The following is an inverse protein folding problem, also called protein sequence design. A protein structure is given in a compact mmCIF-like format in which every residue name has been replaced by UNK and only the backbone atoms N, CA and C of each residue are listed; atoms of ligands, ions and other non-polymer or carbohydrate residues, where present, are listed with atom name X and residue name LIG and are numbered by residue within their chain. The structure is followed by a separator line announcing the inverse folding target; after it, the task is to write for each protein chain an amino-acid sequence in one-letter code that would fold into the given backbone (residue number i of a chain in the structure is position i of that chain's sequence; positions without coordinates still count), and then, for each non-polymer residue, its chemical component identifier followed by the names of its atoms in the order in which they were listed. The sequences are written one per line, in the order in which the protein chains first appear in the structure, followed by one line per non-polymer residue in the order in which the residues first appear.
data_IF_454391560781
#
_entry.id   IF_454391560781
#
_cell.length_a   1.000
_cell.length_b   1.000
_cell.length_c   1.000
_cell.angle_alpha   90.00
_cell.angle_beta   90.00
_cell.angle_gamma   90.00
#
_symmetry.space_group_name_H-M   'P 1'
#
loop_
_entity.id
_entity.type
_entity.pdbx_description
1 polymer ?
#
# COMPACT_ATOMS: atom_id res chain seq x y z
N UNK A 1 16.26 -16.35 -10.92
CA UNK A 1 16.68 -16.35 -9.28
C UNK A 1 15.20 -16.91 -9.10
N UNK A 2 15.52 -17.60 -7.87
CA UNK A 2 14.22 -17.91 -6.91
C UNK A 2 13.99 -16.79 -5.77
N UNK A 3 13.07 -16.51 -5.63
CA UNK A 3 12.61 -15.11 -4.66
C UNK A 3 11.53 -14.79 -3.81
N UNK A 4 11.78 -15.39 -2.52
CA UNK A 4 10.99 -15.20 -0.94
C UNK A 4 10.07 -13.64 -1.50
N UNK A 5 8.63 -13.25 -0.88
CA UNK A 5 8.07 -12.31 -1.10
C UNK A 5 7.54 -12.50 0.27
N UNK A 6 7.69 -11.58 0.99
CA UNK A 6 6.48 -11.48 2.57
C UNK A 6 5.73 -10.54 2.37
N UNK A 7 4.72 -10.24 2.40
CA UNK A 7 3.56 -9.00 2.26
C UNK A 7 2.22 -9.44 3.15
N UNK A 8 1.85 -8.44 3.29
CA UNK A 8 0.03 -8.65 3.47
C UNK A 8 -0.61 -8.84 2.86
N UNK A 9 -1.44 -9.88 2.83
CA UNK A 9 -2.84 -10.54 1.74
C UNK A 9 -3.69 -9.52 1.45
N UNK A 10 -3.49 -8.09 1.89
CA UNK A 10 -4.67 -7.14 1.88
C UNK A 10 -4.74 -5.98 0.68
N UNK A 11 -5.85 -5.48 0.45
CA UNK A 11 -6.08 -4.12 -0.44
C UNK A 11 -5.94 -2.94 -0.09
N UNK A 12 -4.64 -3.22 0.85
CA UNK A 12 -3.84 -2.03 1.35
C UNK A 12 -2.74 -1.42 0.05
N UNK A 13 -2.19 -0.67 -0.11
CA UNK A 13 -1.36 -0.04 -1.19
C UNK A 13 0.47 -1.23 -1.19
N UNK A 14 0.53 -1.57 0.55
CA UNK A 14 2.09 -2.16 0.08
C UNK A 14 1.48 -3.87 -0.30
N UNK A 15 0.28 -4.53 -0.04
CA UNK A 15 0.03 -5.42 -0.36
C UNK A 15 0.18 -5.69 -2.03
N UNK A 16 -0.73 -4.74 -2.47
CA UNK A 16 -1.12 -4.92 -3.77
C UNK A 16 0.27 -4.60 -4.73
N UNK A 17 1.31 -3.55 -3.99
CA UNK A 17 2.65 -3.60 -4.55
C UNK A 17 3.65 -4.73 -4.56
N UNK A 18 3.61 -5.13 -3.67
CA UNK A 18 4.39 -6.49 -3.43
C UNK A 18 3.87 -7.77 -4.42
N UNK A 19 2.84 -7.89 -4.57
CA UNK A 19 1.93 -8.48 -5.91
C UNK A 19 1.79 -8.99 -6.82
N UNK A 20 2.12 -7.07 -7.20
CA UNK A 20 1.82 -6.46 -8.52
C UNK A 20 3.97 -6.69 -8.90
N UNK A 21 4.69 -6.22 -7.78
CA UNK A 21 6.55 -6.83 -8.38
C UNK A 21 6.18 -8.31 -8.24
N UNK A 22 6.01 -9.18 -7.27
CA UNK A 22 6.19 -10.82 -7.91
C UNK A 22 5.62 -11.00 -9.46
N UNK A 23 4.49 -10.56 -9.97
CA UNK A 23 4.12 -10.47 -11.51
C UNK A 23 5.62 -10.17 -12.35
N UNK A 24 5.72 -9.04 -11.97
CA UNK A 24 6.65 -7.97 -12.62
C UNK A 24 8.26 -8.80 -12.78
N UNK A 25 8.59 -10.06 -11.63
CA UNK A 25 9.83 -10.46 -11.36
C UNK A 25 9.69 -11.71 -12.00
N UNK A 26 8.34 -12.60 -12.00
CA UNK A 26 7.96 -13.68 -12.68
C UNK A 26 7.78 -13.79 -14.35
N UNK A 27 7.43 -12.15 -14.87
CA UNK A 27 7.41 -11.84 -16.16
C UNK A 27 8.82 -11.87 -16.69
N UNK A 28 10.21 -11.35 -15.56
CA UNK A 28 11.31 -11.54 -15.83
C UNK A 28 12.38 -12.75 -15.62
N UNK A 29 11.19 -13.55 -15.36
CA UNK A 29 11.93 -15.37 -15.69
C UNK A 29 12.18 -15.55 -14.59
N UNK A 30 11.62 -14.92 -13.51
CA UNK A 30 12.29 -15.39 -11.78
C UNK A 30 10.93 -16.22 -11.11
N UNK A 31 11.51 -17.09 -10.59
CA UNK A 31 10.61 -18.44 -9.68
C UNK A 31 10.22 -16.92 -8.59
N UNK A 32 8.79 -16.86 -8.28
CA UNK A 32 8.33 -16.05 -7.03
C UNK A 32 7.52 -16.66 -5.87
N UNK A 33 8.13 -17.14 -5.21
CA UNK A 33 7.10 -17.38 -3.57
C UNK A 33 7.09 -16.22 -2.55
N UNK A 34 5.46 -16.34 -3.24
CA UNK A 34 4.74 -15.43 -2.22
C UNK A 34 4.47 -16.40 -0.92
N UNK A 35 4.50 -15.76 0.71
CA UNK A 35 4.42 -15.99 2.06
C UNK A 35 3.97 -15.17 2.94
N UNK A 36 2.37 -15.25 3.06
CA UNK A 36 1.57 -14.49 3.55
C UNK A 36 0.73 -15.68 4.52
N UNK A 37 -0.22 -15.06 5.49
CA UNK A 37 -1.34 -15.99 6.24
C UNK A 37 -2.30 -15.71 5.84
N UNK A 38 -2.82 -15.32 4.55
CA UNK A 38 -3.86 -15.66 3.11
C UNK A 38 -3.59 -15.13 2.13
N UNK A 39 -4.13 -15.67 0.66
CA UNK A 39 -3.72 -15.34 -0.12
C UNK A 39 -3.72 -13.97 -0.61
N UNK A 40 -2.70 -13.07 -0.97
CA UNK A 40 -2.50 -12.08 -1.14
C UNK A 40 -3.24 -11.67 -2.68
N UNK A 41 -4.21 -10.59 -2.21
CA UNK A 41 -4.98 -9.81 -3.26
C UNK A 41 -4.24 -9.39 -4.47
N UNK A 42 -5.40 -9.88 -5.69
CA UNK A 42 -4.34 -9.71 -6.69
C UNK A 42 -3.49 -10.93 -7.30
N UNK A 43 -3.11 -11.74 -6.32
CA UNK A 43 -2.57 -12.79 -6.96
C UNK A 43 -3.13 -13.57 -8.02
N UNK A 44 -2.61 -13.81 -9.26
CA UNK A 44 -3.32 -15.17 -9.78
C UNK A 44 -2.85 -16.14 -9.49
N UNK A 45 -3.79 -17.22 -10.37
CA UNK A 45 -3.86 -19.08 -10.23
C UNK A 45 -2.93 -19.58 -11.12
N UNK A 46 -2.72 -18.93 -12.41
CA UNK A 46 -2.61 -19.63 -13.66
C UNK A 46 -1.12 -19.27 -14.20
N UNK A 47 0.05 -18.66 -12.90
CA UNK A 47 1.30 -18.49 -13.28
C UNK A 47 2.04 -19.41 -12.66
N UNK A 48 2.64 -20.50 -13.56
CA UNK A 48 3.51 -21.43 -13.15
C UNK A 48 4.93 -21.26 -12.75
N UNK A 49 5.12 -20.01 -12.57
CA UNK A 49 6.42 -19.80 -11.75
C UNK A 49 5.74 -18.79 -10.74
N UNK A 50 4.60 -18.73 -10.41
CA UNK A 50 4.63 -18.01 -8.96
C UNK A 50 3.71 -19.33 -7.89
N UNK A 51 4.54 -18.80 -6.90
CA UNK A 51 4.16 -20.24 -5.07
C UNK A 51 3.49 -19.25 -4.16
N UNK A 52 2.16 -20.01 -3.82
CA UNK A 52 1.61 -19.13 -2.82
C UNK A 52 2.18 -20.10 -1.51
N UNK A 53 2.43 -19.90 -0.40
CA UNK A 53 2.87 -20.65 0.97
C UNK A 53 2.04 -20.05 1.97
N UNK A 54 0.64 -20.62 2.45
CA UNK A 54 0.05 -20.07 3.32
C UNK A 54 1.11 -20.24 5.14
N UNK A 55 1.09 -19.26 5.65
CA UNK A 55 1.95 -19.51 7.23
C UNK A 55 0.46 -19.75 7.81
N UNK A 56 0.34 -21.46 8.69
CA UNK A 56 -0.05 -21.49 9.53
C UNK A 56 0.05 -21.21 10.81
N UNK A 57 -0.74 -20.45 11.89
CA UNK A 57 -0.40 -20.37 13.20
C UNK A 57 -0.97 -21.70 13.66
N UNK A 58 0.19 -22.29 14.35
CA UNK A 58 -0.55 -23.79 15.38
C UNK A 58 -1.02 -22.82 16.63
N UNK A 59 -2.43 -23.37 16.85
CA UNK A 59 -2.84 -22.99 18.41
C UNK A 59 -2.35 -23.65 19.63
N UNK A 60 -1.67 -23.18 20.51
CA UNK A 60 -1.78 -24.18 21.37
C UNK A 60 -2.52 -23.28 23.06
N UNK A 61 -2.86 -23.78 23.90
CA UNK A 61 -3.81 -23.33 24.87
C UNK A 61 -3.13 -22.58 25.59
N UNK A 62 -1.77 -22.69 26.03
CA UNK A 62 -0.60 -21.51 26.89
C UNK A 62 -0.68 -20.11 26.28
N UNK A 63 -0.59 -20.28 25.14
CA UNK A 63 -0.42 -18.88 24.36
C UNK A 63 -1.47 -18.06 24.42
N UNK A 64 -2.10 -16.78 25.11
CA UNK A 64 -2.98 -15.99 24.83
C UNK A 64 -2.81 -15.42 23.77
N UNK A 65 -1.57 -15.37 23.24
CA UNK A 65 -1.75 -14.71 21.84
C UNK A 65 -1.07 -15.80 20.64
N UNK A 66 -1.45 -16.08 19.92
CA UNK A 66 -0.59 -17.21 19.25
C UNK A 66 0.95 -16.14 18.41
N UNK A 67 1.92 -17.11 18.53
CA UNK A 67 3.02 -16.41 17.96
C UNK A 67 3.38 -16.16 16.51
N UNK A 68 2.99 -15.19 15.88
CA UNK A 68 3.07 -15.36 13.96
C UNK A 68 4.14 -15.25 14.01
N UNK A 69 4.64 -14.70 14.55
CA UNK A 69 6.31 -13.92 13.90
C UNK A 69 6.94 -15.19 13.72
N UNK A 70 7.07 -16.20 14.89
CA UNK A 70 7.71 -17.58 14.99
C UNK A 70 7.24 -18.67 13.91
N UNK A 71 5.84 -18.67 13.63
CA UNK A 71 5.52 -18.93 12.90
C UNK A 71 5.51 -18.84 11.16
N UNK A 72 5.93 -17.43 10.45
CA UNK A 72 6.08 -16.83 9.61
C UNK A 72 7.94 -16.82 9.55
N UNK A 73 8.60 -16.89 10.70
CA UNK A 73 10.23 -17.73 10.32
C UNK A 73 10.48 -18.76 10.18
N UNK A 74 9.67 -19.82 10.67
CA UNK A 74 9.67 -21.43 10.17
C UNK A 74 9.55 -21.33 8.86
N UNK A 75 7.89 -20.91 8.58
CA UNK A 75 7.36 -21.19 7.40
C UNK A 75 8.79 -20.48 5.95
N UNK A 76 9.49 -19.48 6.06
CA UNK A 76 10.77 -19.29 5.36
C UNK A 76 11.63 -19.70 5.72
N UNK A 77 12.05 -20.51 6.44
CA UNK A 77 12.62 -21.53 6.66
C UNK A 77 12.59 -22.82 5.62
N UNK A 78 11.70 -23.53 6.03
CA UNK A 78 10.67 -24.44 5.29
C UNK A 78 10.76 -24.34 3.55
N UNK A 79 10.52 -23.13 2.97
CA UNK A 79 10.26 -22.78 1.61
C UNK A 79 11.41 -22.54 1.04
N UNK A 80 12.60 -22.16 1.62
CA UNK A 80 14.07 -21.52 1.17
C UNK A 80 14.52 -22.99 1.16
N UNK A 81 14.54 -23.67 2.07
CA UNK A 81 15.28 -25.21 1.83
C UNK A 81 14.77 -26.02 0.91
N UNK A 82 13.37 -26.14 0.53
CA UNK A 82 12.31 -26.69 -0.59
C UNK A 82 12.81 -26.68 -1.69
N UNK A 83 13.09 -24.70 -2.26
CA UNK A 83 13.15 -24.54 -3.22
C UNK A 83 14.44 -23.64 -3.31
N UNK A 84 14.93 -23.96 -2.42
CA UNK A 84 17.01 -23.51 -2.78
C UNK A 84 16.68 -22.01 -3.55
N UNK A 85 15.71 -21.11 -2.54
CA UNK A 85 16.04 -20.02 -2.58
C UNK A 85 17.28 -18.71 -2.86
N UNK A 86 17.48 -18.13 -3.30
CA UNK A 86 18.51 -17.08 -3.77
C UNK A 86 18.26 -15.94 -2.51
N UNK A 87 17.06 -15.11 -2.60
CA UNK A 87 16.75 -13.96 -1.48
C UNK A 87 15.33 -14.00 -0.81
N UNK A 88 15.64 -13.24 0.61
CA UNK A 88 13.78 -13.30 0.80
C UNK A 88 14.04 -11.13 0.73
N UNK A 89 13.19 -11.17 0.11
CA UNK A 89 12.27 -9.40 -0.14
C UNK A 89 10.90 -9.53 0.86
N UNK A 90 11.26 -8.70 1.73
CA UNK A 90 10.25 -8.78 2.33
C UNK A 90 9.66 -6.85 3.17
N UNK A 91 7.75 -7.14 2.80
CA UNK A 91 7.65 -5.49 2.59
C UNK A 91 7.07 -5.69 3.85
N UNK A 92 7.40 -4.63 4.88
CA UNK A 92 7.51 -4.15 6.31
C UNK A 92 8.38 -4.49 7.19
N UNK A 93 9.40 -3.25 7.98
CA UNK A 93 10.09 -3.55 9.39
C UNK A 93 9.72 -4.79 10.23
N UNK A 94 8.51 -4.49 10.88
CA UNK A 94 7.71 -5.67 11.60
C UNK A 94 6.31 -5.93 10.50
N UNK A 95 6.20 -7.02 10.83
CA UNK A 95 6.16 -8.37 11.76
C UNK A 95 7.60 -9.02 10.95
N UNK A 96 7.50 -8.40 9.43
CA UNK A 96 8.33 -9.63 8.08
C UNK A 96 9.65 -9.12 8.22
N UNK A 97 10.63 -8.21 8.56
CA UNK A 97 11.64 -7.94 8.59
C UNK A 97 12.49 -8.52 9.73
N UNK A 98 11.73 -8.60 10.93
CA UNK A 98 11.83 -9.47 11.62
C UNK A 98 11.84 -11.10 12.01
N UNK A 99 10.77 -11.64 11.82
CA UNK A 99 10.67 -12.86 11.45
C UNK A 99 11.95 -13.23 9.91
N UNK A 100 12.06 -12.70 8.89
CA UNK A 100 12.71 -12.72 7.86
C UNK A 100 14.27 -12.96 8.58
N UNK A 101 14.43 -12.23 9.32
CA UNK A 101 16.22 -12.37 9.94
C UNK A 101 15.97 -13.48 11.18
N UNK A 102 15.29 -13.44 11.82
CA UNK A 102 15.10 -14.95 12.73
C UNK A 102 15.17 -16.59 11.71
N UNK A 103 14.86 -16.49 10.40
CA UNK A 103 14.62 -17.15 9.91
C UNK A 103 16.23 -17.52 8.82
N UNK A 104 16.86 -16.06 8.29
CA UNK A 104 17.95 -16.20 8.35
C UNK A 104 19.30 -16.78 9.18
N UNK A 105 18.69 -16.64 10.59
CA UNK A 105 19.65 -16.81 11.77
C UNK A 105 19.67 -18.70 11.67
N UNK A 106 18.19 -18.93 11.74
CA UNK A 106 17.85 -20.79 11.73
C UNK A 106 18.22 -21.31 10.13
N UNK A 107 18.51 -20.41 9.12
CA UNK A 107 19.36 -21.40 8.04
C UNK A 107 20.66 -21.29 7.92
N UNK A 108 21.36 -19.95 8.59
CA UNK A 108 22.65 -20.04 8.92
C UNK A 108 23.46 -21.04 9.94
N UNK A 109 22.78 -21.97 10.33
CA UNK A 109 22.92 -23.12 10.83
C UNK A 109 22.74 -24.50 10.06
N UNK A 110 22.33 -24.49 8.92
CA UNK A 110 22.61 -24.94 8.00
C UNK A 110 23.47 -24.94 6.74
N UNK A 111 24.41 -24.06 6.82
CA UNK A 111 25.11 -23.10 6.11
C UNK A 111 24.45 -22.36 4.63
N UNK A 112 22.73 -22.14 5.32
CA UNK A 112 22.58 -21.76 4.15
C UNK A 112 22.72 -19.90 4.27
N UNK A 113 22.96 -18.93 3.50
CA UNK A 113 23.27 -17.86 3.92
C UNK A 113 22.37 -17.01 2.84
N UNK A 114 20.84 -16.41 2.87
CA UNK A 114 20.34 -15.61 1.97
C UNK A 114 20.45 -13.94 2.48
N UNK A 115 20.25 -13.18 1.48
CA UNK A 115 19.87 -12.05 1.70
C UNK A 115 18.81 -11.75 2.31
N UNK A 116 18.38 -10.36 3.39
CA UNK A 116 17.03 -10.08 2.85
C UNK A 116 17.26 -8.28 2.34
N UNK A 117 16.27 -8.27 1.97
CA UNK A 117 15.61 -7.32 1.19
C UNK A 117 14.32 -6.44 1.84
N UNK A 118 14.72 -5.12 2.65
CA UNK A 118 13.13 -4.59 3.35
C UNK A 118 12.84 -3.77 2.55
N UNK A 119 11.61 -3.44 2.19
CA UNK A 119 10.99 -2.05 1.78
C UNK A 119 9.92 -1.69 2.81
N UNK A 120 10.49 -0.43 2.95
CA UNK A 120 9.44 0.11 3.97
C UNK A 120 7.97 0.69 3.57
N UNK A 121 6.95 0.79 4.25
CA UNK A 121 5.76 1.23 3.16
C UNK A 121 5.16 2.65 3.98
N UNK A 122 5.55 2.49 5.34
CA UNK A 122 5.43 4.40 5.96
C UNK A 122 4.03 3.56 6.90
N UNK A 123 3.48 3.05 7.32
CA UNK A 123 2.72 2.37 8.23
C UNK A 123 3.73 1.64 9.54
N UNK A 124 4.60 0.93 8.82
CA UNK A 124 5.79 0.33 10.01
C UNK A 124 6.61 1.19 10.87
N UNK A 125 6.49 2.94 10.08
CA UNK A 125 7.54 3.55 10.34
C UNK A 125 7.09 4.56 10.98
N UNK A 126 5.69 5.54 10.60
CA UNK A 126 5.01 6.87 11.22
C UNK A 126 3.96 6.45 12.04
N UNK A 127 3.30 5.19 11.95
CA UNK A 127 2.43 4.74 12.49
C UNK A 127 2.55 3.72 13.82
N UNK A 128 2.63 2.54 13.69
CA UNK A 128 3.16 1.24 14.32
C UNK A 128 4.83 1.41 14.65
N UNK A 129 5.36 2.03 13.90
CA UNK A 129 7.07 2.02 14.36
C UNK A 129 7.33 3.03 15.55
N UNK A 130 6.36 4.05 15.05
CA UNK A 130 6.30 4.76 16.38
C UNK A 130 6.12 4.63 17.91
N UNK A 131 5.43 4.11 18.11
CA UNK A 131 4.61 3.19 19.25
C UNK A 131 6.18 2.68 20.14
N UNK A 132 6.11 3.32 21.15
CA UNK A 132 7.72 2.97 21.62
C UNK A 132 7.74 1.92 22.34
N UNK A 133 6.77 0.74 22.14
CA UNK A 133 7.02 -0.56 22.55
C UNK A 133 7.16 -1.46 21.69
N UNK A 134 7.30 -0.65 20.48
CA UNK A 134 7.84 -1.13 19.11
C UNK A 134 9.00 -0.71 18.30
N UNK A 135 9.61 0.96 19.01
CA UNK A 135 10.62 1.47 18.08
C UNK A 135 11.95 0.59 18.11
N UNK A 136 12.48 -0.37 19.04
CA UNK A 136 13.29 -0.85 19.22
C UNK A 136 13.40 -2.22 18.09
N UNK A 137 11.89 -2.65 17.83
CA UNK A 137 12.26 -3.80 17.00
C UNK A 137 12.14 -3.43 15.52
N UNK A 138 11.64 -2.17 15.71
CA UNK A 138 11.72 -1.52 14.09
C UNK A 138 13.25 -1.31 13.53
N UNK A 139 13.81 -0.42 14.57
CA UNK A 139 15.14 0.06 14.38
C UNK A 139 16.09 -1.47 13.92
N UNK A 140 15.72 -2.31 15.09
CA UNK A 140 16.46 -4.01 15.26
C UNK A 140 16.85 -4.29 13.42
N UNK A 141 15.10 -4.67 12.80
CA UNK A 141 14.77 -4.92 11.58
C UNK A 141 15.08 -4.28 10.45
N UNK A 142 15.36 -2.71 10.69
CA UNK A 142 16.10 -1.86 9.41
C UNK A 142 17.71 -2.66 9.60
N UNK A 143 18.25 -2.19 11.01
CA UNK A 143 19.63 -2.39 10.86
C UNK A 143 20.64 -3.82 10.74
N UNK A 144 19.35 -5.18 10.90
CA UNK A 144 19.67 -6.49 10.31
C UNK A 144 19.43 -6.83 9.24
N UNK A 145 18.21 -6.13 8.26
CA UNK A 145 18.28 -6.26 6.90
C UNK A 145 19.48 -6.02 6.18
N UNK A 146 19.96 -6.77 5.08
CA UNK A 146 21.11 -6.81 3.72
C UNK A 146 20.71 -5.31 2.96
N UNK A 147 19.66 -5.36 2.42
CA UNK A 147 19.26 -3.54 1.54
C UNK A 147 17.68 -3.35 2.31
N UNK A 148 17.92 -2.43 2.41
CA UNK A 148 16.70 -1.57 3.35
C UNK A 148 16.37 -0.43 1.61
N UNK A 149 15.07 -0.76 1.70
CA UNK A 149 14.46 0.45 0.65
C UNK A 149 12.91 1.12 0.88
N UNK A 150 13.12 2.39 0.70
CA UNK A 150 11.62 3.23 0.96
C UNK A 150 10.89 3.28 -0.51
N UNK A 151 9.88 3.98 0.05
CA UNK A 151 9.14 4.52 -1.10
C UNK A 151 8.91 5.86 -1.43
N UNK A 152 9.59 6.80 -0.83
CA UNK A 152 9.98 7.85 -1.06
C UNK A 152 10.88 8.57 -0.28
N UNK A 153 11.33 9.33 -0.65
CA UNK A 153 12.53 10.40 -0.13
C UNK A 153 11.71 11.26 1.11
N UNK A 154 10.30 11.09 1.54
CA UNK A 154 9.63 11.61 2.45
C UNK A 154 10.18 10.33 3.50
N UNK A 155 9.75 9.32 3.05
CA UNK A 155 9.93 8.41 4.16
C UNK A 155 11.07 7.72 4.26
N UNK A 156 11.96 7.98 3.60
CA UNK A 156 13.31 7.71 4.44
C UNK A 156 13.74 8.90 4.95
N UNK A 157 13.36 9.95 5.47
CA UNK A 157 13.73 10.78 5.78
C UNK A 157 13.26 10.92 7.47
N UNK A 158 11.63 10.32 7.26
CA UNK A 158 11.06 10.13 8.40
C UNK A 158 11.75 8.64 9.45
N UNK A 159 12.49 7.93 8.51
CA UNK A 159 12.76 6.13 9.03
C UNK A 159 14.15 6.90 9.53
N UNK A 160 15.07 7.97 9.39
CA UNK A 160 16.18 8.20 10.03
C UNK A 160 15.87 9.04 11.01
N UNK A 161 15.04 9.60 10.94
CA UNK A 161 14.64 10.52 11.92
C UNK A 161 14.37 10.24 13.38
N UNK A 162 13.37 8.92 13.18
CA UNK A 162 12.54 8.26 14.20
C UNK A 162 12.86 7.41 14.50
N UNK A 163 14.13 6.74 14.15
CA UNK A 163 14.45 5.69 14.37
C UNK A 163 16.55 6.34 14.64
N UNK A 164 16.84 7.19 14.28
CA UNK A 164 18.03 7.80 15.03
C UNK A 164 19.03 6.32 14.10
N UNK A 165 19.08 6.14 12.93
CA UNK A 165 19.72 4.90 12.35
C UNK A 165 20.20 5.66 10.71
N UNK A 166 21.66 5.37 10.95
CA UNK A 166 22.22 5.50 10.09
C UNK A 166 22.94 4.55 8.83
N UNK A 167 21.53 3.65 8.49
CA UNK A 167 21.04 2.98 7.66
C UNK A 167 21.10 3.08 6.38
N UNK A 168 21.99 3.28 5.01
CA UNK A 168 21.66 3.47 4.09
C UNK A 168 20.03 2.82 3.44
N UNK A 169 19.27 3.71 3.24
CA UNK A 169 18.23 3.39 2.58
C UNK A 169 18.00 3.81 1.16
N UNK A 170 17.83 3.11 0.23
CA UNK A 170 17.53 3.60 -1.29
C UNK A 170 16.05 3.75 -0.87
N UNK A 171 15.89 5.03 -2.36
CA UNK A 171 14.54 5.32 -2.59
C UNK A 171 14.20 4.77 -4.08
N UNK A 172 12.86 3.44 -3.84
CA UNK A 172 12.39 2.88 -5.06
C UNK A 172 10.89 3.25 -4.80
N UNK A 173 10.32 4.29 -5.94
CA UNK A 173 9.36 4.63 -5.45
C UNK A 173 8.16 3.34 -5.77
N UNK A 174 6.85 3.55 -5.65
CA UNK A 174 6.05 2.58 -6.16
C UNK A 174 5.54 2.94 -7.46
N UNK A 175 5.03 1.74 -8.49
CA UNK A 175 5.08 1.56 -9.95
C UNK A 175 3.46 1.25 -9.85
N UNK A 176 2.99 1.28 -11.61
CA UNK A 176 1.69 0.76 -12.04
C UNK A 176 1.91 0.43 -13.17
N UNK A 177 1.20 -0.80 -13.36
CA UNK A 177 1.78 -1.29 -15.01
C UNK A 177 0.85 -0.44 -15.79
N UNK A 178 0.85 0.28 -16.39
CA UNK A 178 1.09 1.16 -17.67
C UNK A 178 -0.40 0.59 -18.20
N UNK A 179 0.52 -0.91 -18.91
CA UNK A 179 -0.29 -1.40 -20.07
C UNK A 179 -1.61 -1.82 -19.58
N UNK A 180 -2.34 -2.19 -18.06
CA UNK A 180 -3.28 -2.58 -17.41
C UNK A 180 -4.22 -1.37 -17.50
N UNK A 181 -3.26 0.01 -17.52
CA UNK A 181 -4.68 1.33 -17.12
C UNK A 181 -4.72 1.55 -18.81
N UNK A 182 -3.48 1.61 -19.80
CA UNK A 182 -4.07 1.77 -21.06
C UNK A 182 -5.20 1.25 -21.86
N UNK A 183 -5.25 -0.46 -21.66
CA UNK A 183 -6.00 -1.28 -21.95
C UNK A 183 -7.27 -1.13 -21.59
N UNK A 184 -7.56 -0.46 -20.48
CA UNK A 184 -8.99 -0.16 -19.71
C UNK A 184 -9.26 1.24 -20.27
N UNK A 185 -8.62 2.04 -20.39
CA UNK A 185 -9.14 3.69 -21.02
C UNK A 185 -9.12 3.21 -22.41
N UNK A 186 -9.02 2.21 -23.40
CA UNK A 186 -9.39 2.26 -24.90
C UNK A 186 -10.97 1.80 -24.55
N UNK A 187 -10.91 0.69 -23.57
CA UNK A 187 -12.22 0.12 -23.63
C UNK A 187 -13.44 0.76 -23.12
N UNK A 188 -13.34 1.77 -22.19
CA UNK A 188 -14.09 3.31 -21.46
C UNK A 188 -14.38 4.30 -22.69
N UNK A 189 -15.73 3.77 -22.95
CA UNK A 189 -16.81 4.91 -23.53
C UNK A 189 -17.20 5.88 -22.83
N UNK A 190 -16.83 7.08 -22.93
CA UNK A 190 -17.20 8.33 -21.99
C UNK A 190 -18.89 8.39 -22.39
N UNK A 191 -19.90 7.85 -21.41
CA UNK A 191 -21.29 7.59 -21.81
C UNK A 191 -21.64 8.99 -21.06
N UNK A 192 -21.00 9.47 -19.53
CA UNK A 192 -21.53 10.47 -19.08
C UNK A 192 -21.48 12.15 -19.05
N UNK A 193 -21.85 12.47 -19.53
CA UNK A 193 -22.36 14.27 -19.15
C UNK A 193 -21.57 15.04 -17.94
N UNK A 194 -21.78 14.05 -16.95
CA UNK A 194 -22.15 14.72 -15.11
C UNK A 194 -19.81 14.48 -15.34
N UNK A 195 -19.38 15.54 -14.66
CA UNK A 195 -18.23 15.26 -13.72
C UNK A 195 -18.50 14.80 -12.87
N UNK A 196 -17.50 13.20 -12.66
CA UNK A 196 -16.90 12.03 -12.05
C UNK A 196 -15.86 12.32 -10.61
N UNK A 197 -16.30 12.89 -9.78
CA UNK A 197 -15.05 12.88 -8.52
C UNK A 197 -14.79 11.60 -7.74
N UNK A 198 -13.58 10.80 -7.93
CA UNK A 198 -13.32 9.30 -7.28
C UNK A 198 -12.18 9.45 -6.32
N UNK A 199 -12.51 9.17 -4.87
CA UNK A 199 -11.50 9.12 -4.12
C UNK A 199 -11.79 7.50 -3.94
N UNK A 200 -10.09 6.55 -3.47
CA UNK A 200 -10.11 5.13 -3.69
C UNK A 200 -9.08 4.96 -2.16
N UNK A 201 -9.23 4.69 -1.06
CA UNK A 201 -8.65 4.53 0.47
C UNK A 201 -9.09 3.09 0.93
N UNK A 202 -8.47 3.36 2.07
CA UNK A 202 -8.85 2.15 3.02
C UNK A 202 -9.43 3.10 4.41
N UNK A 203 -10.42 3.96 3.99
CA UNK A 203 -11.12 5.00 4.96
C UNK A 203 -10.21 4.83 6.67
N UNK A 204 -8.90 5.06 6.73
CA UNK A 204 -8.26 5.43 8.15
C UNK A 204 -8.54 6.29 8.22
N UNK A 205 -8.31 7.12 9.83
CA UNK A 205 -8.07 8.63 10.14
C UNK A 205 -7.27 9.71 9.40
N UNK A 206 -5.83 8.60 9.31
CA UNK A 206 -4.92 9.33 8.10
C UNK A 206 -5.34 9.41 7.00
N UNK A 207 -6.26 9.34 6.14
CA UNK A 207 -6.75 9.67 5.48
C UNK A 207 -7.78 10.56 4.59
N UNK A 208 -8.77 10.93 6.12
CA UNK A 208 -9.10 12.19 6.43
C UNK A 208 -10.51 12.64 5.68
N UNK A 209 -11.38 11.31 5.69
CA UNK A 209 -12.21 10.92 5.22
C UNK A 209 -13.08 11.99 5.58
N UNK A 210 -13.22 12.52 6.73
CA UNK A 210 -14.65 13.39 7.00
C UNK A 210 -14.26 15.06 6.69
N UNK A 211 -12.78 15.19 6.07
CA UNK A 211 -12.67 16.60 5.04
C UNK A 211 -13.27 16.32 4.17
N UNK A 212 -12.71 14.74 3.49
CA UNK A 212 -13.43 14.38 1.77
C UNK A 212 -14.88 14.47 2.08
N UNK A 213 -15.76 14.15 2.76
CA UNK A 213 -16.77 14.43 2.67
C UNK A 213 -17.43 15.85 2.84
N UNK A 214 -16.93 16.92 3.78
CA UNK A 214 -17.44 18.39 3.69
C UNK A 214 -16.82 18.64 2.36
N UNK A 215 -15.82 18.28 1.69
CA UNK A 215 -15.36 18.89 0.47
C UNK A 215 -16.39 18.65 -0.68
N UNK A 216 -17.08 16.88 -0.29
CA UNK A 216 -17.77 17.29 -1.30
C UNK A 216 -19.56 17.47 -1.14
N UNK A 217 -19.46 17.76 0.39
CA UNK A 217 -20.63 18.80 0.35
C UNK A 217 -21.03 20.10 -0.22
N UNK A 218 -19.65 21.13 -0.35
CA UNK A 218 -19.29 22.36 -0.77
C UNK A 218 -19.51 22.01 -2.44
N UNK A 219 -18.62 21.03 -2.92
CA UNK A 219 -18.84 20.57 -4.71
C UNK A 219 -20.17 20.31 -4.79
N UNK A 220 -21.19 19.64 -4.31
CA UNK A 220 -22.10 19.04 -4.78
C UNK A 220 -23.15 20.58 -4.78
N UNK A 221 -23.10 21.27 -3.60
CA UNK A 221 -23.84 22.43 -4.17
C UNK A 221 -23.45 23.60 -4.71
N UNK A 222 -22.09 23.26 -5.72
CA UNK A 222 -21.78 24.69 -7.00
C UNK A 222 -22.30 23.68 -8.08
N UNK A 223 -21.78 21.92 -8.70
CA UNK A 223 -21.66 21.03 -9.72
C UNK A 223 -22.18 20.45 -9.56
N UNK A 224 -23.24 20.13 -10.46
CA UNK A 224 -23.84 18.52 -10.91
C UNK A 224 -22.81 17.63 -11.46
N UNK A 225 -22.42 16.75 -9.80
CA UNK A 225 -21.41 15.95 -10.69
C UNK A 225 -21.46 14.85 -9.53
N UNK A 226 -20.68 13.61 -10.08
CA UNK A 226 -21.07 11.86 -9.31
C UNK A 226 -19.67 12.07 -8.18
N UNK A 227 -20.12 11.56 -7.06
CA UNK A 227 -18.84 10.82 -6.36
C UNK A 227 -18.39 9.77 -5.93
N UNK A 228 -17.42 9.39 -6.49
CA UNK A 228 -17.07 7.80 -6.10
C UNK A 228 -16.42 7.72 -4.99
N UNK A 229 -16.25 6.86 -3.94
CA UNK A 229 -15.48 6.31 -2.93
C UNK A 229 -15.22 4.70 -3.05
N UNK A 230 -14.12 4.38 -2.99
CA UNK A 230 -13.88 3.04 -3.13
C UNK A 230 -13.00 2.82 -2.33
N UNK A 231 -13.30 1.73 -1.15
CA UNK A 231 -12.87 1.16 -0.27
C UNK A 231 -13.27 0.63 1.05
N UNK A 232 -12.70 0.79 2.21
CA UNK A 232 -13.82 0.26 3.05
C UNK A 232 -12.77 0.22 4.52
N UNK A 233 -13.04 0.67 5.14
CA UNK A 233 -12.25 0.76 6.50
C UNK A 233 -13.36 1.31 7.69
N UNK A 234 -12.46 1.94 9.31
CA UNK A 234 -12.98 2.07 9.95
C UNK A 234 -13.88 3.54 10.14
N UNK A 235 -13.44 4.35 9.24
CA UNK A 235 -14.45 5.51 8.90
C UNK A 235 -15.89 5.27 8.01
N UNK A 236 -15.71 4.31 7.44
CA UNK A 236 -16.74 4.37 6.58
C UNK A 236 -18.20 4.23 6.88
N UNK A 237 -18.87 4.14 7.68
CA UNK A 237 -20.04 4.35 8.79
C UNK A 237 -20.01 5.79 8.97
N UNK A 238 -18.94 6.27 9.69
CA UNK A 238 -19.04 7.94 9.38
C UNK A 238 -19.27 8.42 8.48
N UNK A 239 -18.76 8.43 7.18
CA UNK A 239 -18.53 8.89 5.99
C UNK A 239 -20.05 8.74 5.12
N UNK A 240 -20.75 7.55 5.28
CA UNK A 240 -21.86 6.94 5.24
C UNK A 240 -23.01 8.54 5.59
N UNK A 241 -23.22 8.21 7.46
CA UNK A 241 -24.09 9.02 8.10
C UNK A 241 -23.62 10.72 8.21
N UNK A 242 -22.61 10.98 8.08
CA UNK A 242 -22.37 12.16 7.72
C UNK A 242 -22.90 12.99 6.02
N UNK A 243 -22.68 11.81 4.92
CA UNK A 243 -22.93 11.72 3.22
C UNK A 243 -24.91 12.21 3.47
N UNK A 244 -25.35 11.78 4.40
CA UNK A 244 -27.07 11.63 4.83
C UNK A 244 -27.10 12.93 5.35
N UNK A 245 -26.81 13.18 6.51
CA UNK A 245 -26.76 14.46 7.33
C UNK A 245 -26.30 15.86 6.34
N UNK A 246 -25.29 15.89 5.68
CA UNK A 246 -24.95 16.91 4.63
C UNK A 246 -26.15 16.69 2.93
N UNK A 247 -27.18 15.88 3.37
CA UNK A 247 -27.91 16.01 2.04
C UNK A 247 -26.77 15.43 0.47
N UNK A 248 -25.78 15.07 0.91
CA UNK A 248 -24.81 15.15 -0.70
C UNK A 248 -25.25 14.23 -1.81
N UNK A 249 -25.81 14.83 -2.91
CA UNK A 249 -26.22 13.78 -3.92
C UNK A 249 -25.25 13.33 -4.52
N UNK A 250 -25.74 12.41 -4.99
CA UNK A 250 -24.77 11.47 -6.54
C UNK A 250 -23.36 11.17 -5.65
N UNK A 251 -23.66 10.61 -4.38
CA UNK A 251 -22.60 9.94 -3.65
C UNK A 251 -22.48 8.79 -3.55
N UNK A 252 -21.86 7.85 -4.29
CA UNK A 252 -21.66 6.40 -4.25
C UNK A 252 -20.19 5.79 -3.48
N UNK A 253 -20.59 4.46 -2.37
CA UNK A 253 -20.04 3.91 -1.63
C UNK A 253 -19.83 2.67 -2.56
N UNK A 254 -18.52 2.14 -3.40
CA UNK A 254 -18.52 1.42 -3.98
C UNK A 254 -17.77 0.06 -3.60
N UNK A 255 -17.45 0.45 -2.37
CA UNK A 255 -16.58 -0.81 -1.55
C UNK A 255 -15.18 -1.12 -2.08
N UNK A 256 -14.71 -2.29 -1.84
CA UNK A 256 -13.66 -2.89 -2.23
C UNK A 256 -13.13 -3.44 -3.77
N UNK A 257 -12.29 -3.01 -4.41
CA UNK A 257 -12.43 -3.26 -5.49
C UNK A 257 -11.27 -4.17 -6.26
N UNK A 258 -10.66 -5.31 -6.94
CA UNK A 258 -9.56 -5.21 -7.36
C UNK A 258 -9.08 -4.66 -8.60
N UNK A 259 -9.73 -4.05 -9.28
CA UNK A 259 -10.20 -3.75 -10.92
C UNK A 259 -10.41 -2.11 -10.75
N UNK A 260 -10.03 -1.28 -9.95
CA UNK A 260 -9.64 0.09 -9.74
C UNK A 260 -9.78 0.74 -10.89
N UNK A 261 -8.68 0.46 -11.91
CA UNK A 261 -8.79 1.13 -13.12
C UNK A 261 -10.23 0.93 -13.76
N UNK A 262 -11.08 0.13 -14.11
CA UNK A 262 -12.07 0.24 -14.45
C UNK A 262 -13.18 1.05 -14.05
N UNK A 263 -13.17 1.45 -12.30
CA UNK A 263 -13.78 2.63 -12.06
C UNK A 263 -12.96 4.46 -12.49
N UNK A 264 -11.78 4.31 -11.80
CA UNK A 264 -10.75 5.33 -12.72
C UNK A 264 -11.02 6.18 -14.11
N UNK A 265 -11.04 5.01 -14.99
CA UNK A 265 -11.22 5.56 -16.21
C UNK A 265 -12.59 6.07 -16.65
N UNK A 266 -13.21 6.28 -15.73
CA UNK A 266 -14.60 7.05 -15.90
C UNK A 266 -14.52 7.95 -15.08
N UNK A 267 -13.75 8.49 -14.47
CA UNK A 267 -13.31 9.62 -13.31
C UNK A 267 -12.46 10.73 -13.96
N UNK A 268 -12.63 12.39 -13.61
CA UNK A 268 -12.20 13.56 -13.99
C UNK A 268 -11.70 13.65 -13.02
N UNK A 269 -11.72 13.68 -12.10
CA UNK A 269 -10.92 14.09 -10.84
C UNK A 269 -10.73 13.29 -9.94
N UNK A 270 -9.64 12.93 -9.25
CA UNK A 270 -9.02 12.41 -7.86
C UNK A 270 -8.71 13.14 -7.01
N UNK A 271 -9.08 13.08 -5.41
CA UNK A 271 -9.41 13.68 -4.70
C UNK A 271 -8.53 12.63 -3.39
N UNK A 272 -7.21 13.29 -3.18
CA UNK A 272 -6.71 12.40 -2.21
C UNK A 272 -6.28 13.85 -0.65
N UNK A 273 -7.21 14.38 0.18
CA UNK A 273 -7.03 14.75 1.18
C UNK A 273 -6.49 14.21 2.65
N UNK A 274 -5.22 13.37 2.22
CA UNK A 274 -4.43 12.39 3.57
C UNK A 274 -3.67 13.19 4.17
N UNK A 275 -3.88 13.50 5.81
CA UNK A 275 -2.95 13.76 6.38
C UNK A 275 -1.58 13.38 6.82
N UNK A 276 -1.38 12.38 5.73
CA UNK A 276 -0.41 11.93 6.10
C UNK A 276 -0.21 11.01 4.75
N UNK A 277 0.86 10.53 4.07
CA UNK A 277 1.04 9.51 3.02
C UNK A 277 2.52 9.27 2.64
N UNK A 278 2.44 7.75 2.67
CA UNK A 278 4.46 7.54 2.44
C UNK A 278 4.72 7.48 1.93
N UNK A 279 3.62 7.30 -0.14
CA UNK A 279 3.64 7.31 -1.73
C UNK A 279 2.63 8.15 -2.04
N UNK A 280 1.45 7.54 -1.75
CA UNK A 280 -0.31 7.46 -2.57
C UNK A 280 -0.37 6.88 -4.16
N UNK A 281 -0.06 5.46 -4.23
CA UNK A 281 -0.60 4.69 -4.52
C UNK A 281 -1.55 4.61 -5.26
N UNK A 282 -2.52 4.67 -4.83
CA UNK A 282 -4.15 5.53 -5.56
C UNK A 282 -4.17 6.77 -6.61
N UNK A 283 -3.54 7.71 -5.98
CA UNK A 283 -3.11 8.85 -6.80
C UNK A 283 -2.54 8.76 -8.08
N UNK A 284 -1.56 7.77 -8.12
CA UNK A 284 -0.58 7.12 -9.30
C UNK A 284 -1.58 6.32 -10.18
N UNK A 285 -2.20 5.40 -9.09
CA UNK A 285 -3.08 4.83 -10.41
C UNK A 285 -4.21 5.46 -11.03
N UNK A 286 -4.74 6.63 -10.42
CA UNK A 286 -5.28 8.07 -11.57
C UNK A 286 -4.66 8.54 -12.19
N UNK A 287 -3.33 8.55 -12.02
CA UNK A 287 -2.61 9.69 -12.87
C UNK A 287 -2.37 8.68 -14.42
N UNK A 288 -2.11 7.44 -14.08
CA UNK A 288 -2.12 6.14 -15.15
C UNK A 288 -3.69 6.07 -15.81
N UNK A 289 -4.89 6.60 -15.28
CA UNK A 289 -6.15 6.41 -15.41
C UNK A 289 -6.12 7.72 -16.29
N UNK A 290 -5.69 8.93 -16.66
CA UNK A 290 -5.50 10.11 -16.68
C UNK A 290 -6.41 11.33 -16.41
N UNK A 291 -7.00 11.15 -14.92
CA UNK A 291 -7.98 11.56 -14.10
C UNK A 291 -6.85 12.87 -13.74
N UNK A 292 -6.90 14.42 -13.23
CA UNK A 292 -6.73 15.21 -12.70
C UNK A 292 -6.57 15.11 -11.33
N UNK A 293 -5.77 15.47 -10.54
CA UNK A 293 -5.12 15.54 -9.11
C UNK A 293 -5.66 16.38 -8.08
N UNK A 294 -6.04 16.12 -7.26
CA UNK A 294 -6.24 16.95 -6.26
C UNK A 294 -5.61 16.53 -5.25
N UNK A 295 -4.56 16.58 -4.30
CA UNK A 295 -3.89 16.03 -3.22
C UNK A 295 -3.48 17.16 -2.32
N UNK A 296 -3.38 16.77 -0.99
CA UNK A 296 -2.62 16.83 0.22
C UNK A 296 -0.96 17.02 -0.53
N UNK A 297 -0.44 18.34 0.31
CA UNK A 297 0.82 17.93 0.15
C UNK A 297 1.80 17.48 1.20
N UNK A 298 1.24 16.33 1.26
CA UNK A 298 1.65 15.89 2.82
C UNK A 298 2.70 14.19 2.52
N UNK A 299 3.42 14.15 3.39
CA UNK A 299 4.53 12.95 2.99
C UNK A 299 5.30 12.72 2.08
N UNK A 300 5.14 11.51 1.12
CA UNK A 300 5.60 11.37 -0.36
C UNK A 300 4.64 12.04 -1.52
N UNK A 301 3.22 12.56 -1.48
CA UNK A 301 2.68 12.89 -2.14
C UNK A 301 3.07 14.24 -3.00
N UNK A 302 4.35 15.02 -2.57
CA UNK A 302 4.46 16.02 -3.44
C UNK A 302 5.75 15.23 -3.97
N UNK A 303 6.28 14.51 -4.06
CA UNK A 303 7.11 13.55 -4.20
C UNK A 303 6.82 13.23 -5.84
N UNK A 304 5.45 12.65 -6.08
CA UNK A 304 4.42 12.33 -6.96
C UNK A 304 3.43 13.31 -7.45
N UNK A 305 2.74 13.97 -6.97
CA UNK A 305 2.19 15.38 -7.30
C UNK A 305 2.76 16.69 -7.39
N UNK A 306 2.92 16.86 -8.26
CA UNK A 306 3.75 18.31 -8.66
C UNK A 306 2.72 19.26 -8.86
N UNK A 307 2.86 20.56 -7.71
CA UNK A 307 1.97 21.81 -7.38
C UNK A 307 2.13 22.18 -8.91
N UNK A 308 1.15 22.70 -9.50
CA UNK A 308 0.59 23.64 -10.80
C UNK A 308 1.09 22.25 -11.83
N UNK A 309 1.73 21.57 -11.75
CA UNK A 309 2.61 20.74 -12.75
C UNK A 309 1.31 18.89 -13.29
N UNK A 310 1.66 18.61 -12.17
CA UNK A 310 0.95 17.04 -12.46
C UNK A 310 -0.62 17.12 -11.69
N UNK A 311 -0.83 18.11 -11.03
CA UNK A 311 -2.07 18.38 -10.38
C UNK A 311 -2.11 19.42 -9.68
N UNK A 312 -2.65 19.76 -8.35
CA UNK A 312 -3.14 20.39 -7.52
C UNK A 312 -2.71 20.16 -6.01
N UNK A 313 -1.76 20.99 -5.33
CA UNK A 313 -1.79 20.04 -3.53
C UNK A 313 -2.37 21.32 -3.20
N UNK A 314 -2.82 21.16 -1.72
CA UNK A 314 -2.95 22.11 -0.92
C UNK A 314 -2.71 21.33 0.76
N UNK A 315 -2.53 22.34 1.99
CA UNK A 315 -2.88 21.77 2.99
C UNK A 315 -4.35 20.70 3.28
N UNK A 316 -3.23 19.56 4.16
CA UNK A 316 -5.42 18.07 4.42
C UNK A 316 -6.15 19.50 4.89
N UNK A 317 -5.95 19.97 5.82
CA UNK A 317 -6.69 20.90 6.62
C UNK A 317 -7.87 22.42 5.42
N UNK A 318 -6.90 22.66 4.28
CA UNK A 318 -7.19 23.66 3.69
C UNK A 318 -8.73 23.02 2.81
N UNK A 319 -9.86 23.02 3.36
CA UNK A 319 -10.94 22.49 2.45
C UNK A 319 -11.22 23.32 1.40
N UNK A 320 -11.10 24.80 1.38
CA UNK A 320 -11.11 25.75 0.38
C UNK A 320 -10.21 25.29 -1.00
N UNK A 321 -8.86 25.54 -0.34
CA UNK A 321 -8.07 24.68 -1.88
C UNK A 321 -8.47 23.26 -2.22
N UNK A 322 -9.02 22.96 -1.74
CA UNK A 322 -9.29 21.21 -2.30
C UNK A 322 -10.81 21.54 -3.41
N UNK A 323 -11.76 22.86 -3.29
CA UNK A 323 -13.11 23.52 -3.82
C UNK A 323 -12.84 24.49 -4.79
N UNK A 324 -11.68 25.46 -4.84
CA UNK A 324 -11.25 26.69 -5.73
C UNK A 324 -10.58 26.20 -7.32
#
# INVERSE_FOLDING_TARGET
MKIIIVCYPTFGGSGVLATELGHQLAANGHSVHFIAYEKPVRLKDNDETIFYHKVNVPFYPLFNFQPYELALSTKIVDVAKKNSVDLIHVHYAIPHAYAAYMAQKMLKMNSINLPIITTLHGTDITLVGKHPFYKSAVKFSIEKSNIVTSVSQSLKNDTHEFFDTQKEIEVIPNFVDIKKFDNQLQKCSSQDSKMTITHVSNFRPVKNIRTLIKIFSILSGKFDCKFNLIGEGPELEIARSMSEDLQIKNIYFLGNTNEVEKVLCHSDIFILPSKTESFGLAALEAMASKNAIVSSNSGGLPELNLDNITGFTCDYNNIQGFVS
#
